data_IF_069421233547
#
_entry.id   IF_069421233547
#
_cell.length_a   1.000
_cell.length_b   1.000
_cell.length_c   1.000
_cell.angle_alpha   90.00
_cell.angle_beta   90.00
_cell.angle_gamma   90.00
#
_symmetry.space_group_name_H-M   'P 1'
#
loop_
_entity.id
_entity.type
_entity.pdbx_description
1 polymer ?
#
# COMPACT_ATOMS: atom_id res chain seq x y z
N UNK A 1 6.93 -13.16 3.13
CA UNK A 1 6.52 -14.65 2.47
C UNK A 1 5.60 -15.50 3.88
N UNK A 2 6.23 -15.37 5.55
CA UNK A 2 6.05 -15.60 6.39
C UNK A 2 4.13 -15.57 6.67
N UNK A 3 3.61 -14.37 6.74
CA UNK A 3 2.46 -13.76 6.70
C UNK A 3 1.20 -13.86 5.69
N UNK A 4 1.54 -14.07 4.59
CA UNK A 4 0.92 -14.64 3.31
C UNK A 4 0.78 -16.20 4.10
N UNK A 5 1.70 -17.08 4.50
CA UNK A 5 0.90 -18.52 4.48
C UNK A 5 0.52 -18.86 5.75
N UNK A 6 0.59 -17.78 6.80
CA UNK A 6 0.09 -17.43 8.09
C UNK A 6 -1.39 -17.36 7.44
N UNK A 7 -1.74 -16.34 7.01
CA UNK A 7 -2.61 -15.77 6.51
C UNK A 7 -3.40 -14.43 7.16
N UNK A 8 -2.41 -14.07 7.73
CA UNK A 8 -2.44 -13.31 8.47
C UNK A 8 -2.90 -11.37 7.59
N UNK A 9 -2.71 -11.61 6.58
CA UNK A 9 -3.06 -10.45 5.74
C UNK A 9 -4.91 -9.66 5.83
N UNK A 10 -5.56 -10.49 5.39
CA UNK A 10 -6.84 -10.12 4.76
C UNK A 10 -7.13 -9.65 3.87
N UNK A 11 -8.23 -9.27 3.68
CA UNK A 11 -8.24 -8.75 2.28
C UNK A 11 -8.11 -7.93 1.91
N UNK A 12 -8.31 -7.40 0.37
CA UNK A 12 -7.82 -5.75 -0.23
C UNK A 12 -8.35 -5.04 0.32
N UNK A 13 -8.17 -3.59 1.21
CA UNK A 13 -8.66 -2.55 1.27
C UNK A 13 -9.75 -2.43 -0.26
N UNK A 14 -10.79 -1.52 0.03
CA UNK A 14 -12.21 -1.64 -0.63
C UNK A 14 -11.20 -0.62 -1.76
N UNK A 15 -10.91 0.91 -1.53
CA UNK A 15 -10.35 1.61 -2.46
C UNK A 15 -9.14 1.55 -3.47
N UNK A 16 -8.33 0.51 -2.87
CA UNK A 16 -7.94 -0.58 -3.93
C UNK A 16 -8.39 -1.78 -4.69
N UNK A 17 -9.51 -2.01 -4.64
CA UNK A 17 -9.89 -2.76 -5.40
C UNK A 17 -10.79 -2.44 -6.85
N UNK A 18 -10.24 -3.16 -7.98
CA UNK A 18 -11.36 -2.87 -9.39
C UNK A 18 -12.72 -2.36 -8.89
N UNK A 19 -12.55 -1.18 -9.58
CA UNK A 19 -14.01 -0.70 -9.66
C UNK A 19 -14.48 -0.84 -11.19
N UNK A 20 -13.77 -1.21 -12.45
CA UNK A 20 -13.90 -1.41 -13.83
C UNK A 20 -15.19 -2.29 -14.23
N UNK A 21 -15.52 -3.35 -13.27
CA UNK A 21 -16.89 -4.22 -13.65
C UNK A 21 -17.84 -3.97 -13.03
N UNK A 22 -19.24 -4.71 -13.52
CA UNK A 22 -20.55 -4.44 -13.25
C UNK A 22 -20.86 -5.12 -11.94
N UNK A 23 -21.51 -3.23 -11.03
CA UNK A 23 -21.92 -3.91 -9.37
C UNK A 23 -20.48 -3.49 -8.65
N UNK A 24 -19.18 -2.89 -8.66
CA UNK A 24 -18.23 -2.70 -8.00
C UNK A 24 -18.57 -1.42 -7.24
N UNK A 25 -19.60 -0.13 -7.92
CA UNK A 25 -19.86 0.85 -7.20
C UNK A 25 -20.92 0.45 -6.01
N UNK A 26 -21.41 -0.61 -6.02
CA UNK A 26 -23.02 -0.82 -4.90
C UNK A 26 -21.66 -1.81 -4.29
N UNK A 27 -20.76 -2.52 -4.55
CA UNK A 27 -19.81 -2.93 -3.60
C UNK A 27 -18.58 -2.10 -2.46
N UNK A 28 -18.37 -0.81 -2.87
CA UNK A 28 -17.72 0.29 -2.64
C UNK A 28 -16.39 0.49 -3.07
N UNK A 29 -16.01 -0.60 -3.90
CA UNK A 29 -14.65 -0.93 -4.53
C UNK A 29 -14.33 0.14 -5.45
N UNK A 30 -12.73 0.85 -5.57
CA UNK A 30 -12.59 2.12 -5.61
C UNK A 30 -12.97 3.24 -4.90
N UNK A 31 -13.88 3.05 -4.54
CA UNK A 31 -14.33 4.61 -3.75
C UNK A 31 -13.22 4.82 -2.52
N UNK A 32 -13.01 6.56 -2.54
CA UNK A 32 -11.76 6.58 -1.82
C UNK A 32 -10.41 6.37 -2.46
N UNK A 33 -10.29 5.98 -3.38
CA UNK A 33 -9.24 5.97 -4.56
C UNK A 33 -8.38 7.39 -4.36
N UNK A 34 -7.30 7.60 -3.69
CA UNK A 34 -6.55 8.77 -4.04
C UNK A 34 -5.49 8.40 -5.27
N UNK A 35 -6.06 9.10 -6.65
CA UNK A 35 -5.02 8.74 -7.73
C UNK A 35 -3.52 9.78 -7.16
N UNK A 36 -2.23 9.15 -6.88
CA UNK A 36 -0.89 9.78 -6.76
C UNK A 36 -0.73 11.07 -7.29
N UNK A 37 -1.03 10.40 -8.95
CA UNK A 37 -0.10 11.57 -9.56
C UNK A 37 -1.21 12.94 -10.12
N UNK A 38 -2.65 13.07 -9.03
CA UNK A 38 -3.07 14.27 -9.36
C UNK A 38 -2.79 15.07 -7.97
N UNK A 39 -1.83 14.48 -6.90
CA UNK A 39 -1.89 14.97 -5.46
C UNK A 39 -0.27 15.76 -5.92
N UNK A 40 -0.24 16.91 -5.02
CA UNK A 40 1.22 17.39 -4.97
C UNK A 40 2.16 16.46 -4.16
N UNK A 41 3.45 16.43 -5.27
CA UNK A 41 4.84 15.26 -4.81
C UNK A 41 4.40 14.00 -5.60
N UNK A 42 3.35 13.89 -5.78
CA UNK A 42 2.98 12.77 -6.60
C UNK A 42 2.90 11.39 -5.64
N UNK A 43 2.23 11.79 -4.57
CA UNK A 43 2.57 11.05 -3.25
C UNK A 43 1.12 11.18 -2.88
N UNK A 44 0.31 10.08 -2.50
CA UNK A 44 -1.09 9.60 -2.07
C UNK A 44 -0.54 9.07 -0.45
N UNK A 45 -1.19 9.75 0.41
CA UNK A 45 -0.98 8.95 1.87
C UNK A 45 -2.52 8.56 2.29
N UNK A 46 -2.34 6.76 1.69
CA UNK A 46 -3.25 6.23 2.05
C UNK A 46 -2.84 4.61 2.39
N UNK A 47 -3.93 4.17 2.92
CA UNK A 47 -3.64 2.79 3.09
C UNK A 47 -3.57 1.78 1.96
N UNK A 48 -2.30 0.95 2.22
CA UNK A 48 -1.85 0.32 1.22
C UNK A 48 -1.91 -1.15 1.30
N UNK A 49 -1.41 -1.67 2.65
CA UNK A 49 -1.46 -2.91 3.76
C UNK A 49 -3.18 -3.51 3.95
N UNK A 50 -3.70 -4.61 3.78
CA UNK A 50 -4.84 -4.74 4.04
C UNK A 50 -4.45 -4.51 5.70
N UNK A 51 -5.25 -4.71 6.27
CA UNK A 51 -5.61 -4.46 7.88
C UNK A 51 -4.63 -4.86 8.80
N UNK A 52 -4.70 -6.61 8.63
CA UNK A 52 -4.23 -7.58 9.59
C UNK A 52 -2.11 -7.04 9.18
N UNK A 53 -2.15 -6.35 8.29
CA UNK A 53 -0.56 -6.44 8.13
C UNK A 53 -0.41 -4.83 7.97
N UNK A 54 -1.11 -4.00 8.25
CA UNK A 54 -0.87 -2.53 8.29
C UNK A 54 -0.45 -2.24 8.91
N UNK A 55 0.87 -1.25 8.80
CA UNK A 55 1.60 -0.87 9.15
C UNK A 55 3.10 -1.69 9.73
N UNK A 56 3.53 -3.14 9.18
CA UNK A 56 4.53 -3.59 8.99
C UNK A 56 5.69 -3.31 8.01
N UNK A 57 6.35 -3.85 8.53
CA UNK A 57 7.82 -3.09 7.92
C UNK A 57 8.52 -4.14 7.23
N UNK A 58 8.30 -4.47 6.31
CA UNK A 58 8.70 -5.57 5.67
C UNK A 58 10.29 -5.61 4.85
N UNK A 59 10.89 -3.75 4.50
CA UNK A 59 11.39 -3.49 3.70
C UNK A 59 12.40 -2.65 4.60
N UNK A 60 14.27 -2.97 5.17
CA UNK A 60 15.05 -2.22 5.46
C UNK A 60 15.94 -1.77 5.30
N UNK A 61 16.17 -0.29 4.30
CA UNK A 61 16.89 -0.54 3.27
C UNK A 61 18.71 -0.47 3.74
N UNK A 62 19.90 -1.33 3.38
CA UNK A 62 20.98 -0.61 4.06
C UNK A 62 21.63 0.33 3.34
N UNK A 63 22.68 0.66 3.88
CA UNK A 63 23.42 1.86 3.60
C UNK A 63 24.53 1.69 2.74
N UNK A 64 24.64 0.59 2.07
CA UNK A 64 25.42 0.36 0.99
C UNK A 64 25.41 0.10 -0.34
N UNK A 65 25.88 0.97 -1.09
CA UNK A 65 26.34 0.91 -2.43
C UNK A 65 24.40 1.56 -2.90
N UNK A 66 23.78 1.20 -3.74
CA UNK A 66 22.42 2.60 -4.34
C UNK A 66 21.46 2.06 -3.32
N UNK A 67 21.37 1.18 -2.45
CA UNK A 67 20.77 1.74 -1.25
C UNK A 67 20.34 2.49 -0.27
N UNK A 68 21.77 2.96 -0.41
CA UNK A 68 21.76 4.28 0.74
C UNK A 68 20.94 5.37 0.71
N UNK A 69 20.71 5.74 -1.13
CA UNK A 69 19.44 7.11 -0.81
C UNK A 69 18.41 6.38 -0.06
N UNK A 70 17.68 5.26 -0.40
CA UNK A 70 16.83 5.14 -0.10
C UNK A 70 16.61 4.54 1.85
N UNK A 71 17.60 4.27 2.15
CA UNK A 71 18.00 4.61 3.47
C UNK A 71 17.62 5.95 3.91
N UNK A 72 18.02 7.16 3.31
CA UNK A 72 18.42 8.46 3.72
C UNK A 72 16.33 8.91 3.53
N UNK A 73 15.80 8.46 2.78
CA UNK A 73 14.21 8.59 2.63
C UNK A 73 13.29 7.95 3.41
N UNK A 74 13.76 6.69 4.27
CA UNK A 74 13.20 6.09 4.77
C UNK A 74 13.04 6.76 6.92
N UNK A 75 13.37 7.47 7.21
CA UNK A 75 13.86 8.21 8.07
C UNK A 75 14.09 7.24 9.13
N UNK A 76 15.16 7.32 10.12
CA UNK A 76 15.27 6.74 11.37
C UNK A 76 13.89 6.66 12.60
#
# INVERSE_FOLDING_TARGET
LADVRAGVAGPVPPHLRDSHYKGSEKLGHGKGYQYPHDLPGGIAAQQYAPEGIHGKRYYEPTRYGAEARYADAFGD
#
